data_IF_675556747684
#
_entry.id   IF_675556747684
#
_cell.length_a   1.000
_cell.length_b   1.000
_cell.length_c   1.000
_cell.angle_alpha   90.00
_cell.angle_beta   90.00
_cell.angle_gamma   90.00
#
_symmetry.space_group_name_H-M   'P 1'
#
loop_
_entity.id
_entity.type
_entity.pdbx_description
1 polymer ?
#
# COMPACT_ATOMS: atom_id res chain seq x y z
N UNK A 1 42.20 47.67 41.67
CA UNK A 1 42.00 49.20 42.24
C UNK A 1 42.19 50.86 41.12
N UNK A 2 40.96 51.20 40.73
CA UNK A 2 41.00 52.01 40.07
C UNK A 2 41.81 53.22 40.82
N UNK A 3 42.70 53.64 39.95
CA UNK A 3 43.72 54.69 40.54
C UNK A 3 43.48 56.10 40.35
N UNK A 4 42.46 56.51 39.96
CA UNK A 4 41.65 57.89 39.81
C UNK A 4 40.38 58.24 39.24
N UNK A 5 39.75 59.14 39.95
CA UNK A 5 38.36 58.98 39.12
C UNK A 5 37.81 59.05 38.19
N UNK A 6 38.62 59.84 36.79
CA UNK A 6 39.16 59.72 35.86
C UNK A 6 39.02 58.64 34.99
N UNK A 7 39.25 57.27 35.66
CA UNK A 7 39.82 56.57 34.86
C UNK A 7 38.45 56.34 34.82
N UNK A 8 37.28 56.04 35.94
CA UNK A 8 35.91 55.10 35.84
C UNK A 8 35.29 55.54 34.71
N UNK A 9 34.90 56.65 33.97
CA UNK A 9 34.43 56.90 32.76
C UNK A 9 35.02 55.81 31.77
N UNK A 10 36.42 55.88 31.55
CA UNK A 10 36.76 55.52 30.52
C UNK A 10 36.71 54.21 30.42
N UNK A 11 36.92 53.55 31.40
CA UNK A 11 36.35 51.73 32.09
C UNK A 11 35.17 51.72 31.77
N UNK A 12 34.17 52.05 32.25
CA UNK A 12 32.56 52.29 31.58
C UNK A 12 32.20 52.31 30.28
N UNK A 13 32.90 52.89 29.44
CA UNK A 13 32.92 53.20 28.30
C UNK A 13 33.09 51.71 27.42
N UNK A 14 34.45 51.47 27.49
CA UNK A 14 34.94 50.23 27.52
C UNK A 14 34.20 48.56 27.64
N UNK A 15 33.44 48.59 28.68
CA UNK A 15 32.75 47.73 28.83
C UNK A 15 31.55 47.84 28.29
N UNK A 16 30.43 48.94 27.82
CA UNK A 16 29.25 49.06 27.07
C UNK A 16 29.53 49.12 26.00
N UNK A 17 30.36 48.99 24.85
CA UNK A 17 31.34 48.81 23.67
C UNK A 17 31.61 47.52 23.70
N UNK A 18 32.39 46.91 24.82
CA UNK A 18 32.76 45.31 24.65
C UNK A 18 31.07 44.29 24.65
N UNK A 19 30.12 45.03 25.67
CA UNK A 19 28.53 44.56 25.91
C UNK A 19 28.00 44.50 24.38
N UNK A 20 28.10 45.58 23.45
CA UNK A 20 27.61 46.05 22.55
C UNK A 20 28.07 44.99 21.19
N UNK A 21 29.68 45.14 21.04
CA UNK A 21 30.21 43.96 20.00
C UNK A 21 29.57 42.59 20.32
N UNK A 22 29.59 42.03 21.70
CA UNK A 22 29.04 40.65 21.58
C UNK A 22 27.81 40.19 21.89
N UNK A 23 26.90 41.46 21.38
CA UNK A 23 25.75 41.37 21.56
C UNK A 23 25.24 41.05 20.02
N UNK A 24 25.80 41.92 19.31
CA UNK A 24 26.08 41.96 17.74
C UNK A 24 26.45 41.03 17.33
N UNK A 25 28.04 39.79 17.40
CA UNK A 25 28.14 38.92 17.07
C UNK A 25 27.05 37.26 17.63
N UNK A 26 26.56 37.53 18.70
CA UNK A 26 25.71 36.67 18.69
C UNK A 26 24.43 36.58 18.23
N UNK A 27 23.98 37.82 17.81
CA UNK A 27 23.01 38.60 16.98
C UNK A 27 22.82 38.17 15.16
N UNK A 28 24.31 38.05 14.93
CA UNK A 28 24.71 37.29 13.81
C UNK A 28 24.68 36.03 13.57
N UNK A 29 25.26 35.36 14.82
CA UNK A 29 25.89 34.21 14.98
C UNK A 29 24.08 33.17 14.81
N UNK A 30 23.25 33.96 15.59
CA UNK A 30 21.91 33.14 15.65
C UNK A 30 21.14 33.64 14.76
N UNK A 31 21.35 35.00 13.56
CA UNK A 31 20.77 34.67 12.45
C UNK A 31 21.58 34.20 11.39
N UNK A 32 22.50 33.52 11.34
CA UNK A 32 23.00 33.02 10.47
C UNK A 32 22.61 31.05 10.37
N UNK A 33 22.59 31.06 11.72
CA UNK A 33 21.65 29.29 12.11
C UNK A 33 20.48 29.94 11.90
N UNK A 34 19.83 30.38 12.19
CA UNK A 34 18.43 30.68 11.39
C UNK A 34 18.11 30.62 10.00
N UNK A 35 18.80 31.72 9.34
CA UNK A 35 19.01 31.57 7.91
C UNK A 35 19.47 30.41 7.27
N UNK A 36 20.75 29.83 7.78
CA UNK A 36 20.53 27.99 6.80
C UNK A 36 19.56 27.62 7.57
N UNK A 37 19.23 27.30 8.58
CA UNK A 37 18.22 26.28 9.08
C UNK A 37 16.98 25.84 7.82
N UNK A 38 16.55 27.67 7.75
CA UNK A 38 15.47 27.80 7.22
C UNK A 38 15.26 27.75 5.68
N UNK A 39 16.50 27.87 5.31
CA UNK A 39 17.14 27.85 3.82
C UNK A 39 17.04 25.90 3.30
N UNK A 40 17.68 25.39 4.46
CA UNK A 40 17.89 23.46 4.39
C UNK A 40 16.01 23.13 4.53
N UNK A 41 15.82 23.73 5.46
CA UNK A 41 13.60 23.63 5.38
C UNK A 41 13.30 23.82 3.86
N UNK A 42 13.59 24.92 3.27
CA UNK A 42 12.62 25.00 2.40
C UNK A 42 13.27 24.22 1.10
N UNK A 43 14.10 23.52 0.97
CA UNK A 43 15.00 23.22 0.28
C UNK A 43 14.68 21.81 -0.10
N UNK A 44 14.17 21.58 1.75
CA UNK A 44 13.58 19.87 1.43
C UNK A 44 12.22 19.92 0.84
N UNK A 45 11.60 20.69 1.68
CA UNK A 45 10.20 20.99 1.03
C UNK A 45 10.06 21.51 -0.57
N UNK A 46 10.78 22.36 -1.21
CA UNK A 46 10.86 21.82 -2.67
C UNK A 46 11.15 20.74 -3.46
N UNK A 47 12.24 19.90 -2.68
CA UNK A 47 12.51 18.64 -3.17
C UNK A 47 11.80 18.02 -3.24
N UNK A 48 10.58 17.69 -2.13
CA UNK A 48 9.36 16.44 -1.39
C UNK A 48 8.12 17.34 -2.47
N UNK A 49 7.93 18.49 -2.94
CA UNK A 49 7.39 19.02 -3.70
C UNK A 49 7.21 18.71 -5.29
N UNK A 50 8.65 18.59 -5.66
CA UNK A 50 8.40 17.90 -7.33
C UNK A 50 8.42 16.70 -7.31
N UNK A 51 8.97 15.82 -5.98
CA UNK A 51 8.60 14.73 -6.35
C UNK A 51 7.12 14.15 -6.52
N UNK A 52 6.54 15.00 -5.16
CA UNK A 52 5.13 14.64 -5.47
C UNK A 52 4.14 15.18 -6.36
N UNK A 53 4.58 15.99 -7.08
CA UNK A 53 4.00 17.00 -8.79
C UNK A 53 4.56 15.94 -10.13
N UNK A 54 5.85 14.89 -9.89
CA UNK A 54 5.86 14.24 -10.34
C UNK A 54 4.93 13.07 -10.69
N UNK A 55 4.78 12.42 -9.52
CA UNK A 55 3.85 11.17 -8.64
C UNK A 55 2.51 11.84 -9.96
N UNK A 56 1.98 13.14 -9.57
CA UNK A 56 0.83 13.60 -10.16
C UNK A 56 0.45 13.30 -11.50
N UNK A 57 2.10 14.02 -12.25
CA UNK A 57 1.81 13.81 -13.62
C UNK A 57 2.31 12.62 -14.03
N UNK A 58 2.97 11.73 -13.74
CA UNK A 58 2.40 9.98 -13.63
C UNK A 58 1.33 9.20 -13.81
N UNK A 59 0.46 9.69 -12.77
CA UNK A 59 -0.83 10.00 -12.09
C UNK A 59 -1.76 10.04 -13.45
N UNK A 60 -1.74 11.36 -13.93
CA UNK A 60 -2.27 11.90 -14.64
C UNK A 60 -1.88 11.11 -16.15
N UNK A 61 -1.19 10.76 -16.69
CA UNK A 61 -0.19 9.77 -17.39
C UNK A 61 -1.16 8.80 -17.52
N UNK A 62 -1.29 7.64 -16.69
CA UNK A 62 -1.73 6.74 -16.21
C UNK A 62 -2.96 7.07 -16.41
N UNK A 63 -3.55 7.61 -16.18
CA UNK A 63 -4.99 7.93 -15.90
C UNK A 63 -5.48 8.19 -17.72
N UNK A 64 -4.67 9.41 -18.14
CA UNK A 64 -4.90 9.31 -19.92
C UNK A 64 -4.54 7.72 -20.65
N UNK A 65 -3.66 6.91 -20.78
CA UNK A 65 -3.22 5.76 -20.81
C UNK A 65 -4.44 4.75 -20.87
N UNK A 66 -5.15 4.68 -19.39
CA UNK A 66 -6.51 3.45 -19.55
C UNK A 66 -7.49 4.36 -20.04
N UNK A 67 -7.70 5.51 -19.77
CA UNK A 67 -8.81 5.91 -21.12
C UNK A 67 -8.82 5.62 -22.11
N UNK A 68 -7.32 5.52 -22.89
CA UNK A 68 -6.90 5.01 -24.54
C UNK A 68 -7.02 4.22 -24.60
N UNK A 69 -6.83 3.10 -23.59
CA UNK A 69 -6.94 1.67 -23.96
C UNK A 69 -8.19 1.25 -23.57
N UNK A 70 -9.30 2.28 -22.83
CA UNK A 70 -10.56 1.75 -23.33
C UNK A 70 -11.80 1.69 -24.39
N UNK A 71 -11.21 2.67 -25.19
CA UNK A 71 -11.49 3.19 -26.67
C UNK A 71 -11.49 2.07 -27.51
N UNK A 72 -11.22 0.91 -27.20
CA UNK A 72 -11.03 -0.19 -28.35
C UNK A 72 -11.89 -1.05 -27.70
N UNK A 73 -12.53 -1.43 -26.37
CA UNK A 73 -13.56 -2.33 -26.31
C UNK A 73 -14.71 -2.23 -24.91
N UNK A 74 -15.54 -2.55 -24.95
CA UNK A 74 -17.14 -2.20 -24.04
C UNK A 74 -16.75 -2.04 -22.89
N UNK A 75 -16.09 -1.08 -22.44
CA UNK A 75 -15.48 -0.83 -21.25
C UNK A 75 -15.47 0.44 -20.29
N UNK A 76 -16.39 1.42 -21.16
CA UNK A 76 -16.84 2.97 -20.53
C UNK A 76 -17.36 2.52 -19.14
N UNK A 77 -17.69 1.68 -18.76
CA UNK A 77 -18.48 1.72 -17.46
C UNK A 77 -17.01 1.41 -16.47
N UNK A 78 -15.75 0.50 -16.56
CA UNK A 78 -15.01 0.66 -16.06
C UNK A 78 -13.90 1.86 -15.76
N UNK A 79 -13.44 2.54 -16.55
CA UNK A 79 -12.79 3.74 -16.51
C UNK A 79 -13.48 4.93 -15.70
N UNK A 80 -14.44 5.05 -15.56
CA UNK A 80 -15.36 5.78 -14.43
C UNK A 80 -15.47 5.17 -13.17
N UNK A 81 -15.73 3.88 -12.99
CA UNK A 81 -15.56 3.47 -11.96
C UNK A 81 -14.18 3.53 -11.25
N UNK A 82 -13.15 3.31 -11.87
CA UNK A 82 -11.21 3.14 -11.68
C UNK A 82 -11.23 4.37 -11.66
N UNK A 83 -11.28 5.63 -12.28
CA UNK A 83 -11.21 7.40 -11.79
C UNK A 83 -12.21 7.65 -10.24
N UNK A 84 -13.61 7.30 -10.30
CA UNK A 84 -13.93 7.07 -8.97
C UNK A 84 -13.11 7.02 -7.82
N UNK A 85 -12.55 5.80 -7.64
CA UNK A 85 -12.16 4.87 -6.37
C UNK A 85 -10.65 5.49 -6.55
N UNK A 86 -9.66 5.72 -7.75
CA UNK A 86 -8.51 6.66 -7.56
C UNK A 86 -8.94 7.92 -6.88
N UNK A 87 -9.76 8.45 -7.23
CA UNK A 87 -10.15 10.69 -7.16
C UNK A 87 -10.63 10.45 -5.74
N UNK A 88 -11.08 9.40 -4.87
CA UNK A 88 -11.82 9.11 -3.44
C UNK A 88 -10.59 8.91 -2.12
N UNK A 89 -9.49 8.31 -2.00
CA UNK A 89 -8.33 8.36 -1.35
C UNK A 89 -7.09 9.91 -1.54
N UNK A 90 -7.27 10.35 -2.76
CA UNK A 90 -6.22 11.06 -3.12
C UNK A 90 -7.17 12.37 -2.40
N UNK A 91 -8.49 12.63 -3.10
CA UNK A 91 -9.42 13.58 -2.34
C UNK A 91 -9.41 14.03 -0.80
N UNK A 92 -9.38 12.33 -0.30
CA UNK A 92 -9.06 12.69 1.53
C UNK A 92 -8.19 13.01 1.82
N UNK A 93 -6.53 12.49 1.06
CA UNK A 93 -5.49 13.14 1.23
C UNK A 93 -5.43 14.70 1.39
N UNK A 94 -6.12 15.57 0.01
CA UNK A 94 -5.92 16.35 -0.01
C UNK A 94 -6.71 17.69 0.81
N UNK A 95 -8.20 16.85 1.20
CA UNK A 95 -8.67 17.63 2.37
C UNK A 95 -8.32 17.38 3.78
N UNK A 96 -7.16 16.60 4.16
CA UNK A 96 -6.41 16.51 4.98
C UNK A 96 -5.26 16.93 5.20
N UNK A 97 -4.63 17.37 4.07
CA UNK A 97 -3.44 18.14 3.75
C UNK A 97 -3.55 19.62 4.07
N UNK A 98 -4.52 19.86 3.34
CA UNK A 98 -5.23 21.28 3.74
C UNK A 98 -5.23 22.10 4.98
N UNK A 99 -6.43 20.67 5.70
CA UNK A 99 -6.79 20.86 7.16
C UNK A 99 -5.45 20.83 7.69
N UNK A 100 -4.57 20.14 7.96
CA UNK A 100 -3.37 20.20 8.62
C UNK A 100 -2.43 21.12 8.49
N UNK A 101 -2.04 21.64 6.90
CA UNK A 101 -1.64 23.19 6.77
C UNK A 101 -2.45 24.78 7.47
N UNK A 102 -3.78 24.45 7.85
CA UNK A 102 -4.44 25.39 8.53
C UNK A 102 -4.27 25.24 10.06
N UNK A 103 -4.01 24.15 10.64
CA UNK A 103 -3.66 23.87 12.07
C UNK A 103 -2.41 23.98 12.43
N UNK A 104 -1.72 24.13 11.39
CA UNK A 104 -0.13 24.13 11.71
C UNK A 104 -0.24 25.96 11.58
N UNK A 105 -0.60 26.77 11.59
CA UNK A 105 -0.55 27.94 11.64
C UNK A 105 -1.44 28.51 13.55
N UNK A 106 -2.58 27.57 13.83
CA UNK A 106 -2.85 27.62 14.85
C UNK A 106 -2.06 27.86 15.78
N UNK A 107 -2.36 29.01 17.15
CA UNK A 107 -0.90 28.81 18.32
C UNK A 107 -1.08 28.08 19.42
N UNK A 108 -2.33 27.17 19.48
CA UNK A 108 -2.62 25.96 20.42
C UNK A 108 -2.85 24.81 19.19
N UNK A 109 -1.00 24.05 19.32
CA UNK A 109 -1.03 22.88 18.25
C UNK A 109 -1.43 21.77 18.80
N UNK A 110 -2.89 21.00 18.58
CA UNK A 110 -3.51 19.65 19.18
C UNK A 110 -2.65 19.14 18.57
N UNK A 111 -1.53 18.62 19.64
CA UNK A 111 -0.26 17.00 18.37
C UNK A 111 -1.00 16.23 18.36
N UNK A 112 -2.25 15.38 19.36
CA UNK A 112 -3.12 14.13 19.15
C UNK A 112 -3.81 14.35 17.53
N UNK A 113 -4.77 15.62 17.38
CA UNK A 113 -5.08 15.71 16.47
C UNK A 113 -4.33 15.83 14.82
N UNK A 114 -3.10 16.48 15.08
CA UNK A 114 -1.96 16.50 13.92
C UNK A 114 -1.45 14.54 13.77
N UNK A 115 -1.01 14.02 14.40
CA UNK A 115 -0.56 12.46 14.48
C UNK A 115 -1.92 12.04 13.64
N UNK A 116 -3.27 12.31 14.48
CA UNK A 116 -4.18 11.20 13.61
C UNK A 116 -4.61 11.76 11.97
N UNK A 117 -4.15 12.72 11.67
CA UNK A 117 -4.21 13.37 10.30
C UNK A 117 -3.27 12.38 9.53
N UNK A 118 -1.81 12.61 10.01
CA UNK A 118 -0.89 12.10 9.11
C UNK A 118 -1.31 10.59 9.14
N UNK A 119 -1.89 9.90 10.10
CA UNK A 119 -2.27 8.22 9.92
C UNK A 119 -3.31 7.95 8.66
N UNK A 120 -4.40 9.25 8.65
CA UNK A 120 -4.86 9.20 7.70
C UNK A 120 -4.77 9.13 6.45
N UNK A 121 -3.76 10.19 6.52
CA UNK A 121 -2.95 10.83 5.07
C UNK A 121 -2.48 9.36 4.75
N UNK A 122 -1.36 8.76 5.27
CA UNK A 122 -0.73 7.67 5.06
C UNK A 122 -1.43 6.65 5.09
N UNK A 123 -2.19 6.46 5.23
CA UNK A 123 -3.04 5.56 5.30
C UNK A 123 -4.39 5.52 3.93
N UNK A 124 -4.59 6.80 3.43
CA UNK A 124 -4.97 6.93 1.81
C UNK A 124 -4.00 6.74 0.82
N UNK A 125 -3.23 6.97 1.20
CA UNK A 125 -2.18 7.07 0.33
C UNK A 125 -1.42 5.50 0.15
N UNK A 126 -1.44 4.68 0.85
CA UNK A 126 -1.34 3.00 0.60
C UNK A 126 -2.57 2.70 -0.35
N UNK A 127 -3.39 3.06 -0.05
CA UNK A 127 -4.84 2.82 -0.48
C UNK A 127 -4.96 3.09 -2.12
N UNK A 128 -4.44 4.77 -2.38
CA UNK A 128 -4.01 4.79 -4.06
C UNK A 128 -3.09 4.20 -4.60
N UNK A 129 -1.82 3.54 -4.08
CA UNK A 129 -0.86 3.05 -4.58
C UNK A 129 -1.18 1.93 -4.73
N UNK A 130 -2.04 1.00 -3.80
CA UNK A 130 -2.22 -0.08 -3.94
C UNK A 130 -3.42 -0.62 -5.34
N UNK A 131 -3.96 0.31 -5.34
CA UNK A 131 -5.01 0.70 -6.89
C UNK A 131 -4.31 1.11 -7.59
N UNK A 132 -3.16 2.17 -7.61
CA UNK A 132 -2.31 2.14 -9.31
C UNK A 132 -1.22 0.63 -9.27
N UNK A 133 -0.93 0.04 -8.41
CA UNK A 133 0.08 -0.86 -8.27
C UNK A 133 -1.12 -2.50 -8.84
N UNK A 134 -2.39 -2.34 -8.98
CA UNK A 134 -3.01 -2.89 -9.13
C UNK A 134 -3.82 -2.92 -10.87
N UNK A 135 -3.72 -1.33 -11.09
CA UNK A 135 -3.76 -0.99 -12.27
C UNK A 135 -2.94 -1.27 -13.59
N UNK A 136 -1.56 -1.11 -12.90
CA UNK A 136 -0.19 -1.57 -13.52
C UNK A 136 -0.35 -3.02 -14.15
N UNK A 137 -0.46 -3.50 -13.03
CA UNK A 137 -0.40 -5.29 -13.01
C UNK A 137 -1.34 -5.39 -14.37
N UNK A 138 -2.42 -4.79 -14.55
CA UNK A 138 -3.50 -5.43 -15.87
C UNK A 138 -2.55 -4.64 -17.01
N UNK A 139 -2.42 -3.32 -16.93
CA UNK A 139 -1.81 -2.86 -18.37
C UNK A 139 -0.46 -3.01 -18.74
N UNK A 140 0.17 -3.09 -18.15
CA UNK A 140 1.77 -3.57 -18.16
C UNK A 140 1.50 -4.82 -18.92
N UNK A 141 1.24 -4.78 -20.37
CA UNK A 141 1.61 -6.11 -21.44
C UNK A 141 3.25 -6.03 -21.95
N UNK A 142 3.67 -6.51 -20.79
CA UNK A 142 4.76 -7.59 -20.87
C UNK A 142 4.60 -8.70 -21.33
N UNK A 143 4.32 -9.02 -22.86
CA UNK A 143 4.28 -10.55 -22.86
C UNK A 143 5.65 -11.24 -22.20
N UNK A 144 5.20 -11.61 -21.23
CA UNK A 144 5.97 -13.26 -20.47
C UNK A 144 5.94 -13.79 -21.43
N UNK A 145 6.58 -14.27 -22.26
CA UNK A 145 6.60 -15.78 -23.12
C UNK A 145 5.70 -16.81 -22.14
N UNK A 146 4.94 -16.75 -22.80
CA UNK A 146 3.89 -18.42 -22.28
C UNK A 146 5.27 -19.83 -21.70
N UNK A 147 6.57 -19.50 -21.47
CA UNK A 147 7.24 -20.39 -21.23
C UNK A 147 8.03 -20.28 -19.74
N UNK A 148 6.97 -19.70 -18.79
CA UNK A 148 7.60 -19.32 -17.54
C UNK A 148 6.82 -20.28 -16.41
N UNK A 149 7.03 -21.26 -16.34
CA UNK A 149 6.33 -22.14 -15.56
C UNK A 149 7.15 -22.43 -14.27
N UNK A 150 6.43 -21.80 -13.33
CA UNK A 150 7.21 -21.24 -11.68
C UNK A 150 6.77 -22.73 -11.01
N UNK A 151 7.67 -22.62 -9.98
CA UNK A 151 7.28 -23.90 -8.77
C UNK A 151 6.54 -23.22 -7.82
N UNK A 152 4.98 -24.14 -7.32
CA UNK A 152 3.71 -23.64 -6.43
C UNK A 152 4.41 -23.31 -5.07
N UNK A 153 5.47 -24.30 -4.51
CA UNK A 153 5.91 -24.50 -3.62
C UNK A 153 6.94 -23.10 -3.48
N UNK A 154 7.76 -22.86 -4.23
CA UNK A 154 8.84 -21.82 -4.05
C UNK A 154 8.14 -20.20 -4.32
N UNK A 155 7.00 -20.32 -4.86
CA UNK A 155 5.99 -18.84 -5.03
C UNK A 155 5.51 -18.81 -3.59
N UNK A 156 5.07 -19.52 -2.91
CA UNK A 156 4.35 -19.70 -1.90
C UNK A 156 5.17 -19.56 -0.67
N UNK A 157 6.13 -20.09 -0.27
CA UNK A 157 7.15 -19.80 0.46
C UNK A 157 7.50 -18.66 0.59
N UNK A 158 7.86 -17.67 -0.40
CA UNK A 158 8.20 -16.61 -1.02
C UNK A 158 6.78 -15.67 -0.59
N UNK A 159 5.73 -15.69 -0.53
CA UNK A 159 4.89 -14.76 0.20
C UNK A 159 4.80 -15.35 1.65
N UNK A 160 4.81 -16.67 2.08
CA UNK A 160 4.91 -17.00 3.69
C UNK A 160 5.98 -15.79 4.33
N UNK A 161 6.86 -15.55 3.67
CA UNK A 161 8.08 -14.88 3.62
C UNK A 161 7.79 -13.96 4.57
N UNK A 162 6.93 -12.97 3.46
CA UNK A 162 6.80 -11.10 3.14
C UNK A 162 5.48 -11.38 4.16
N UNK A 163 4.59 -12.44 4.26
CA UNK A 163 3.69 -12.21 5.24
C UNK A 163 3.71 -12.64 6.64
N UNK A 164 5.23 -13.43 7.16
CA UNK A 164 5.35 -14.10 8.28
C UNK A 164 4.90 -13.16 9.57
N UNK A 165 5.71 -11.86 9.60
CA UNK A 165 4.92 -10.95 10.86
C UNK A 165 3.67 -10.54 11.00
N UNK A 166 3.22 -10.43 9.93
CA UNK A 166 1.37 -10.15 10.43
C UNK A 166 1.04 -11.55 10.42
N UNK A 167 1.28 -12.95 9.92
CA UNK A 167 0.48 -13.80 10.73
C UNK A 167 1.02 -14.09 11.89
N UNK A 168 2.39 -14.24 12.02
CA UNK A 168 2.57 -14.33 13.57
C UNK A 168 1.57 -13.38 14.96
N UNK A 169 1.91 -12.32 14.17
CA UNK A 169 1.17 -11.43 15.29
C UNK A 169 -0.71 -11.82 15.58
N UNK A 170 -0.97 -11.93 14.23
CA UNK A 170 -2.38 -12.58 14.72
C UNK A 170 -2.40 -14.06 14.63
N UNK A 171 -1.59 -14.40 15.35
CA UNK A 171 -1.50 -15.78 15.75
C UNK A 171 -2.63 -16.90 14.40
N UNK A 172 -1.69 -16.50 12.86
CA UNK A 172 -2.42 -17.38 12.35
C UNK A 172 -1.58 -18.46 11.83
N UNK A 173 -1.74 -19.73 11.84
CA UNK A 173 -1.10 -21.08 11.71
C UNK A 173 -1.16 -21.18 9.37
N UNK A 174 -0.01 -21.68 9.31
CA UNK A 174 -0.40 -22.42 7.51
C UNK A 174 0.20 -23.12 7.27
N UNK A 175 -0.64 -24.37 6.83
CA UNK A 175 -0.59 -25.66 6.39
C UNK A 175 -0.22 -25.65 5.14
N UNK A 176 0.89 -26.80 5.21
CA UNK A 176 1.20 -26.83 3.14
C UNK A 176 1.32 -28.06 3.10
N UNK A 177 0.29 -28.91 2.14
CA UNK A 177 -0.03 -29.95 1.42
C UNK A 177 0.24 -29.73 0.01
N UNK A 178 1.18 -29.58 -0.25
CA UNK A 178 1.64 -29.59 -1.97
C UNK A 178 2.53 -31.02 -2.66
N UNK A 179 1.84 -31.61 -3.11
CA UNK A 179 2.86 -32.25 -3.87
C UNK A 179 3.89 -31.97 -4.72
N UNK A 180 5.44 -32.64 -4.70
CA UNK A 180 6.15 -32.03 -5.10
C UNK A 180 6.56 -32.07 -6.85
N UNK A 181 7.05 -30.84 -7.31
CA UNK A 181 6.93 -30.29 -8.32
C UNK A 181 5.79 -30.05 -9.55
N UNK A 182 4.71 -29.29 -8.50
CA UNK A 182 3.52 -28.62 -9.45
C UNK A 182 4.13 -27.52 -9.53
N UNK A 183 3.89 -27.16 -10.91
CA UNK A 183 4.11 -25.90 -11.38
C UNK A 183 2.81 -25.20 -11.87
N UNK A 184 3.06 -24.26 -12.12
CA UNK A 184 1.58 -22.69 -12.68
C UNK A 184 2.58 -22.41 -13.87
N UNK A 185 1.48 -21.90 -14.66
CA UNK A 185 1.74 -21.87 -16.22
C UNK A 185 1.58 -19.64 -16.02
N UNK A 186 2.34 -19.34 -15.39
CA UNK A 186 1.92 -18.04 -15.00
C UNK A 186 3.71 -17.73 -14.63
N UNK A 187 4.05 -15.80 -14.63
CA UNK A 187 5.11 -15.68 -14.29
C UNK A 187 5.63 -15.60 -12.50
N UNK A 188 6.59 -15.93 -11.76
CA UNK A 188 6.83 -15.71 -10.79
C UNK A 188 6.10 -14.28 -9.77
N UNK A 189 6.24 -13.16 -10.50
CA UNK A 189 5.79 -11.80 -9.52
C UNK A 189 4.29 -12.09 -10.25
N UNK A 190 3.29 -12.35 -11.06
CA UNK A 190 2.47 -12.88 -11.08
C UNK A 190 1.85 -14.38 -9.93
N UNK A 191 2.32 -15.07 -10.11
CA UNK A 191 2.11 -15.92 -8.94
C UNK A 191 2.27 -15.15 -6.84
N UNK A 192 3.04 -14.80 -6.64
CA UNK A 192 3.56 -13.71 -5.82
C UNK A 192 2.23 -12.86 -5.74
N UNK A 193 1.95 -12.22 -6.50
CA UNK A 193 0.67 -11.42 -6.13
C UNK A 193 -0.86 -12.16 -6.61
N UNK A 194 -1.02 -13.03 -6.70
CA UNK A 194 -2.25 -14.19 -6.84
C UNK A 194 -2.25 -14.66 -5.07
N UNK A 195 -1.11 -15.11 -4.64
CA UNK A 195 -0.75 -15.59 -3.48
C UNK A 195 -1.33 -14.66 -2.28
N UNK A 196 -0.32 -13.69 -2.35
CA UNK A 196 -0.60 -12.45 -1.40
C UNK A 196 -1.84 -11.77 -1.46
N UNK A 197 -2.48 -11.98 -2.45
CA UNK A 197 -4.15 -11.33 -2.93
C UNK A 197 -5.38 -12.06 -1.77
N UNK A 198 -4.90 -14.04 -1.75
CA UNK A 198 -5.80 -14.71 -0.94
C UNK A 198 -5.02 -14.14 0.44
N UNK A 199 -3.91 -14.38 0.36
CA UNK A 199 -3.23 -14.56 2.08
C UNK A 199 -3.94 -12.98 2.67
N UNK A 200 -3.73 -11.92 2.04
CA UNK A 200 -4.62 -10.78 2.71
C UNK A 200 -5.76 -11.22 2.89
N UNK A 201 -6.82 -11.33 2.12
CA UNK A 201 -8.62 -11.86 2.12
C UNK A 201 -8.54 -12.65 3.34
N UNK A 202 -8.00 -13.30 3.62
CA UNK A 202 -8.13 -14.51 4.55
C UNK A 202 -7.24 -14.45 6.15
N UNK A 203 -6.17 -13.61 5.95
CA UNK A 203 -5.81 -12.36 7.17
C UNK A 203 -6.60 -11.69 7.81
N UNK A 204 -7.18 -11.10 7.02
CA UNK A 204 -8.65 -10.38 7.06
C UNK A 204 -9.89 -10.62 7.17
N UNK A 205 -9.96 -12.11 7.26
CA UNK A 205 -11.44 -12.49 7.61
C UNK A 205 -10.99 -13.33 8.87
N UNK A 206 -9.81 -13.80 9.50
CA UNK A 206 -9.42 -14.16 10.39
C UNK A 206 -8.99 -13.39 11.72
N UNK A 207 -9.14 -11.69 11.39
CA UNK A 207 -8.61 -10.59 12.10
C UNK A 207 -9.79 -10.67 12.97
N UNK A 208 -10.75 -10.51 12.43
CA UNK A 208 -12.21 -10.33 12.81
C UNK A 208 -12.73 -11.45 14.22
N UNK A 209 -12.30 -12.37 13.93
CA UNK A 209 -12.65 -13.59 14.84
C UNK A 209 -12.03 -13.79 16.20
N UNK A 210 -12.41 -13.76 17.19
CA UNK A 210 -11.87 -14.45 18.38
C UNK A 210 -11.96 -15.77 18.70
N UNK A 211 -11.25 -16.91 17.69
CA UNK A 211 -11.66 -18.45 17.79
C UNK A 211 -9.78 -18.95 18.34
N UNK A 212 -10.07 -19.90 18.77
CA UNK A 212 -8.76 -20.39 19.37
C UNK A 212 -7.47 -20.70 18.64
N UNK A 213 -7.95 -20.96 17.24
CA UNK A 213 -7.27 -21.43 16.14
C UNK A 213 -7.55 -21.18 15.10
N UNK A 214 -6.44 -20.08 14.38
CA UNK A 214 -6.71 -19.60 13.03
C UNK A 214 -5.69 -20.34 12.11
N UNK A 215 -6.79 -20.79 11.02
CA UNK A 215 -5.57 -21.42 10.03
C UNK A 215 -6.20 -21.21 8.58
N UNK A 216 -5.06 -21.15 7.95
CA UNK A 216 -4.94 -21.17 6.78
C UNK A 216 -4.48 -22.81 5.64
N UNK A 217 -4.87 -23.19 5.42
CA UNK A 217 -4.59 -24.67 4.40
C UNK A 217 -4.24 -24.30 3.12
N UNK A 218 -3.23 -24.99 2.48
CA UNK A 218 -3.00 -24.42 0.83
C UNK A 218 -2.63 -26.42 0.57
N UNK A 219 -3.82 -26.83 -0.27
CA UNK A 219 -3.36 -27.79 -0.95
C UNK A 219 -3.02 -28.00 -2.30
N UNK A 220 -2.13 -28.96 -2.94
CA UNK A 220 -2.13 -28.17 -4.33
C UNK A 220 -1.57 -30.25 -4.71
N UNK A 221 -2.57 -30.43 -5.74
CA UNK A 221 -2.19 -31.67 -6.12
C UNK A 221 -2.38 -31.54 -7.37
N UNK A 222 -2.00 -32.53 -8.56
CA UNK A 222 -1.85 -33.00 -10.33
C UNK A 222 -2.28 -34.17 -10.62
N UNK A 223 -3.48 -33.19 -10.94
CA UNK A 223 -4.34 -34.74 -11.90
C UNK A 223 -4.41 -35.10 -13.70
N UNK A 224 -2.95 -35.87 -13.31
CA UNK A 224 -3.07 -35.69 -15.31
C UNK A 224 -2.22 -34.59 -15.52
N UNK A 225 -3.76 -34.04 -16.63
CA UNK A 225 -3.29 -32.98 -17.40
C UNK A 225 -3.34 -32.06 -16.67
N UNK A 226 -4.27 -31.80 -15.00
CA UNK A 226 -4.76 -30.81 -14.50
C UNK A 226 -4.65 -30.03 -13.25
N UNK A 227 -3.70 -29.13 -13.23
CA UNK A 227 -3.19 -28.61 -11.98
C UNK A 227 -3.87 -28.05 -10.97
N UNK A 228 -4.55 -28.38 -9.83
CA UNK A 228 -5.21 -28.07 -8.42
C UNK A 228 -4.57 -27.49 -7.70
N UNK A 229 -5.04 -26.49 -7.02
CA UNK A 229 -4.67 -25.52 -5.80
C UNK A 229 -5.86 -25.45 -5.42
N UNK A 230 -5.99 -25.51 -3.68
CA UNK A 230 -6.92 -25.07 -2.90
C UNK A 230 -6.48 -24.24 -1.69
N UNK A 231 -7.23 -23.15 -1.58
CA UNK A 231 -6.43 -22.14 -0.49
C UNK A 231 -7.46 -22.10 -0.19
N UNK A 232 -7.69 -22.21 1.72
CA UNK A 232 -8.56 -22.61 2.43
C UNK A 232 -8.19 -21.80 4.05
N UNK A 233 -9.55 -21.18 4.01
CA UNK A 233 -8.95 -20.33 5.72
C UNK A 233 -10.46 -20.82 6.86
N UNK A 234 -10.32 -21.62 7.67
CA UNK A 234 -11.35 -21.13 8.66
C UNK A 234 -11.81 -20.32 9.34
N UNK A 235 -12.00 -18.88 8.60
CA UNK A 235 -12.70 -17.87 8.88
C UNK A 235 -14.61 -18.17 8.49
N UNK A 236 -15.28 -17.06 8.33
CA UNK A 236 -16.69 -16.97 8.47
C UNK A 236 -17.03 -17.39 7.10
N UNK A 237 -16.09 -17.50 6.16
CA UNK A 237 -16.60 -17.68 4.76
C UNK A 237 -17.22 -16.63 4.19
N UNK A 238 -17.78 -16.79 3.23
CA UNK A 238 -18.47 -15.76 2.27
C UNK A 238 -20.04 -16.31 2.44
N UNK A 239 -20.86 -15.83 2.65
CA UNK A 239 -22.56 -15.68 2.64
C UNK A 239 -23.23 -15.94 0.85
N UNK A 240 -24.43 -16.51 0.86
CA UNK A 240 -24.46 -16.40 0.01
C UNK A 240 -24.88 -15.61 -1.42
N UNK A 241 -25.56 -14.52 -0.83
CA UNK A 241 -25.27 -13.37 -1.41
C UNK A 241 -24.85 -12.47 -2.19
N UNK A 242 -23.17 -12.96 -1.54
CA UNK A 242 -22.01 -11.89 -2.03
C UNK A 242 -21.41 -13.18 -3.05
N UNK A 243 -21.44 -14.56 -2.74
CA UNK A 243 -21.01 -15.42 -4.10
C UNK A 243 -20.97 -14.95 -5.44
N UNK A 244 -22.20 -14.92 -5.67
CA UNK A 244 -22.27 -14.49 -6.99
C UNK A 244 -21.26 -13.28 -7.89
N UNK A 245 -21.39 -12.10 -7.05
CA UNK A 245 -20.52 -10.83 -7.33
C UNK A 245 -18.79 -10.91 -6.67
N UNK A 246 -18.28 -12.27 -6.57
CA UNK A 246 -17.31 -11.80 -5.78
C UNK A 246 -15.93 -12.17 -6.32
N UNK A 247 -15.81 -12.34 -7.85
CA UNK A 247 -14.52 -11.86 -8.64
C UNK A 247 -15.30 -10.57 -9.48
N UNK A 248 -16.38 -9.70 -9.13
CA UNK A 248 -16.21 -8.61 -9.26
C UNK A 248 -15.73 -7.34 -8.68
N UNK A 249 -15.47 -6.52 -10.06
CA UNK A 249 -14.56 -5.30 -9.64
C UNK A 249 -15.13 -4.22 -8.50
N UNK A 250 -14.44 -4.02 -7.87
CA UNK A 250 -14.90 -3.30 -6.40
C UNK A 250 -16.21 -3.78 -6.32
N UNK A 251 -16.64 -5.16 -5.74
CA UNK A 251 -17.25 -5.76 -4.50
C UNK A 251 -16.12 -6.20 -3.47
N UNK A 252 -17.16 -5.12 -2.42
CA UNK A 252 -16.33 -5.45 -1.13
C UNK A 252 -17.39 -5.42 -0.22
N UNK A 253 -17.15 -6.09 0.80
CA UNK A 253 -18.18 -6.15 1.62
C UNK A 253 -17.50 -5.10 3.08
N UNK A 254 -16.41 -5.61 3.00
CA UNK A 254 -15.24 -4.65 3.67
C UNK A 254 -15.18 -3.51 4.07
N UNK A 255 -15.37 -2.61 4.92
CA UNK A 255 -15.11 -0.81 5.17
C UNK A 255 -13.94 -0.43 4.51
N UNK A 256 -13.12 -1.15 4.45
CA UNK A 256 -11.57 -1.22 3.95
C UNK A 256 -10.71 -1.51 2.28
N UNK A 257 -11.93 -2.34 2.04
CA UNK A 257 -11.42 -3.58 1.00
C UNK A 257 -12.04 -2.87 -0.22
N UNK A 258 -11.03 -2.94 -1.35
CA UNK A 258 -11.25 -2.03 -2.59
C UNK A 258 -12.06 -3.00 -3.20
N UNK A 259 -12.20 -4.55 -3.16
CA UNK A 259 -12.62 -5.52 -4.20
C UNK A 259 -12.10 -5.63 -5.06
N UNK A 260 -10.91 -4.98 -5.57
CA UNK A 260 -9.51 -5.26 -6.78
C UNK A 260 -9.29 -6.45 -6.31
N UNK A 261 -9.04 -7.22 -4.73
CA UNK A 261 -7.86 -8.51 -5.02
C UNK A 261 -8.33 -9.49 -5.16
N UNK A 262 -9.61 -10.18 -5.19
CA UNK A 262 -9.80 -11.72 -6.12
C UNK A 262 -10.43 -10.74 -7.13
N UNK A 263 -10.94 -10.03 -7.93
CA UNK A 263 -11.02 -9.80 -9.34
C UNK A 263 -9.52 -10.17 -10.12
N UNK A 264 -8.20 -9.56 -9.34
CA UNK A 264 -7.28 -9.67 -9.94
C UNK A 264 -6.62 -10.90 -9.84
N UNK A 265 -6.95 -11.56 -8.80
CA UNK A 265 -6.39 -12.95 -8.94
C UNK A 265 -7.50 -13.70 -10.14
N UNK A 266 -8.74 -13.60 -10.23
CA UNK A 266 -9.59 -13.84 -11.50
C UNK A 266 -8.59 -13.86 -12.62
N UNK A 267 -8.63 -12.43 -12.87
CA UNK A 267 -7.66 -12.07 -14.25
C UNK A 267 -6.78 -12.59 -14.46
N UNK A 268 -5.56 -12.44 -13.42
CA UNK A 268 -4.40 -13.41 -13.34
C UNK A 268 -4.51 -14.68 -13.67
N UNK A 269 -5.23 -15.41 -12.87
CA UNK A 269 -5.49 -17.48 -13.27
C UNK A 269 -6.54 -17.41 -15.15
N UNK A 270 -6.95 -16.24 -14.98
CA UNK A 270 -7.89 -16.58 -16.47
C UNK A 270 -6.97 -16.31 -17.82
N UNK A 271 -6.17 -15.54 -17.81
CA UNK A 271 -5.38 -14.99 -18.49
C UNK A 271 -4.09 -15.79 -19.04
N UNK A 272 -3.86 -16.96 -17.85
CA UNK A 272 -2.97 -17.91 -17.88
C UNK A 272 -3.80 -19.08 -18.45
N UNK A 273 -5.30 -19.36 -18.94
CA UNK A 273 -5.98 -20.31 -18.98
C UNK A 273 -6.39 -21.30 -18.46
N UNK A 274 -6.22 -20.90 -16.82
CA UNK A 274 -7.31 -21.01 -15.45
C UNK A 274 -7.97 -20.78 -15.30
N UNK A 275 -8.93 -21.08 -14.23
CA UNK A 275 -9.97 -21.13 -13.62
C UNK A 275 -9.96 -20.83 -12.07
N UNK A 276 -9.97 -19.67 -11.36
CA UNK A 276 -10.55 -19.95 -10.11
C UNK A 276 -12.22 -19.84 -9.66
N UNK A 277 -12.37 -20.51 -8.62
CA UNK A 277 -13.69 -20.40 -7.92
C UNK A 277 -13.61 -20.22 -6.59
N UNK A 278 -15.01 -20.09 -5.70
CA UNK A 278 -15.19 -20.32 -4.64
C UNK A 278 -15.71 -21.63 -4.51
N UNK A 279 -14.96 -22.24 -3.68
CA UNK A 279 -15.55 -23.61 -3.44
C UNK A 279 -15.60 -24.44 -2.00
N UNK A 280 -16.37 -23.06 -0.74
CA UNK A 280 -16.96 -23.52 0.26
C UNK A 280 -17.74 -24.08 0.49
N UNK A 281 -17.42 -25.40 1.39
CA UNK A 281 -18.83 -25.69 2.31
C UNK A 281 -19.50 -24.93 3.28
N UNK A 282 -20.69 -25.08 3.16
CA UNK A 282 -21.27 -24.47 4.35
C UNK A 282 -21.02 -24.57 5.78
N UNK A 283 -20.57 -23.56 6.48
CA UNK A 283 -19.86 -23.74 7.62
C UNK A 283 -18.63 -23.85 7.69
N UNK A 284 -17.32 -24.14 7.10
CA UNK A 284 -16.33 -24.28 7.04
C UNK A 284 -15.07 -23.24 6.37
N UNK A 285 -15.31 -21.90 6.74
CA UNK A 285 -14.85 -21.10 6.39
C UNK A 285 -14.69 -20.45 4.51
N UNK A 286 -13.55 -19.62 4.35
CA UNK A 286 -13.65 -19.86 2.78
C UNK A 286 -12.58 -20.45 1.96
N UNK A 287 -12.88 -21.00 1.00
CA UNK A 287 -12.09 -22.14 -0.14
C UNK A 287 -12.20 -21.36 -1.49
N UNK A 288 -11.26 -21.42 -2.22
CA UNK A 288 -10.73 -20.81 -3.36
C UNK A 288 -10.16 -22.19 -4.41
N UNK A 289 -10.54 -22.71 -5.32
CA UNK A 289 -10.04 -23.59 -6.12
C UNK A 289 -9.57 -23.21 -7.03
N UNK A 290 -8.66 -23.36 -7.18
CA UNK A 290 -7.82 -22.64 -8.55
C UNK A 290 -7.43 -23.78 -9.80
N UNK A 291 -7.69 -23.61 -10.88
CA UNK A 291 -7.06 -25.20 -11.88
C UNK A 291 -6.52 -24.75 -13.21
N UNK A 292 -5.17 -25.21 -13.37
CA UNK A 292 -4.49 -24.88 -14.62
C UNK A 292 -4.86 -26.85 -15.43
N UNK A 293 -5.13 -26.36 -16.86
CA UNK A 293 -4.63 -27.78 -17.74
C UNK A 293 -3.46 -27.45 -18.41
N UNK A 294 -2.41 -28.21 -18.36
CA UNK A 294 -1.67 -28.24 -19.07
C UNK A 294 -1.94 -27.97 -20.50
N UNK A 295 -1.66 -27.28 -21.56
CA UNK A 295 -1.52 -27.13 -22.59
C UNK A 295 -0.69 -27.79 -23.51
N UNK A 296 -0.76 -28.42 -24.23
CA UNK A 296 -0.13 -29.45 -25.24
C UNK A 296 0.90 -29.00 -26.40
#
# INVERSE_FOLDING_TARGET
PIRSMDELPLLLILFTLGQILMNTISFIAIWGYWSEHLAFNNSKTETENEAFKKVLAERETLIASLLRANKTSSTGALSASIAHEINQPLGAIQINSEFLQRKLQDENLDRELITRIAKDIARDNMRAARIIQTLKAIFTEKYAAISDSNSVIEVINSVLLLSKSNLNQKGIQVELEIENNIKIPMSYGEGQQLFINLFNNSIQALDSLQMPTKIIRIVGIQKGDITEIRFEDNGQGVSLDQQSGLFDLFTSTKREGMGLGLWLCNYIVTRHGGRIQYASQQDTGAAFKITFTASN
#
